data_IF_789404575498
#
_entry.id   IF_789404575498
#
_cell.length_a   1.000
_cell.length_b   1.000
_cell.length_c   1.000
_cell.angle_alpha   90.00
_cell.angle_beta   90.00
_cell.angle_gamma   90.00
#
_symmetry.space_group_name_H-M   'P 1'
#
loop_
_entity.id
_entity.type
_entity.pdbx_description
1 polymer ?
#
# COMPACT_ATOMS: atom_id res chain seq x y z
N UNK A 1 23.89 77.43 -29.66
CA UNK A 1 22.35 77.49 -29.97
C UNK A 1 21.79 75.52 -29.48
N UNK A 2 21.40 75.43 -27.77
CA UNK A 2 21.41 74.35 -27.43
C UNK A 2 20.50 73.24 -27.66
N UNK A 3 20.66 72.01 -27.92
CA UNK A 3 19.52 70.48 -27.24
C UNK A 3 18.45 70.64 -27.75
N UNK A 4 18.57 69.50 -28.64
CA UNK A 4 17.02 69.00 -28.06
C UNK A 4 17.97 66.94 -28.12
N UNK A 5 17.54 66.61 -27.09
CA UNK A 5 17.88 64.75 -27.23
C UNK A 5 16.72 64.37 -27.60
N UNK A 6 16.98 63.45 -28.80
CA UNK A 6 15.90 62.32 -28.66
C UNK A 6 15.77 61.20 -28.15
N UNK A 7 15.08 60.58 -27.10
CA UNK A 7 14.94 59.35 -26.81
C UNK A 7 14.51 58.60 -27.84
N UNK A 8 15.21 57.09 -28.06
CA UNK A 8 14.55 56.38 -28.87
C UNK A 8 13.84 55.37 -27.53
N UNK A 9 12.53 54.91 -28.25
CA UNK A 9 11.06 54.15 -27.51
C UNK A 9 11.68 53.12 -27.77
N UNK A 10 11.69 51.77 -26.89
CA UNK A 10 11.86 50.78 -26.21
C UNK A 10 11.26 49.87 -27.41
N UNK A 11 12.44 49.01 -27.95
CA UNK A 11 11.64 47.41 -28.27
C UNK A 11 11.79 46.44 -27.30
N UNK A 12 10.87 46.00 -26.75
CA UNK A 12 10.50 45.14 -26.12
C UNK A 12 10.60 44.14 -26.78
N UNK A 13 12.10 42.62 -26.47
CA UNK A 13 12.16 42.12 -27.16
C UNK A 13 11.13 40.92 -27.21
N UNK A 14 10.13 40.36 -28.42
CA UNK A 14 9.48 39.31 -28.48
C UNK A 14 9.84 38.52 -27.35
N UNK A 15 8.82 38.45 -26.36
CA UNK A 15 9.22 37.44 -25.31
C UNK A 15 7.64 36.04 -25.89
N UNK A 16 7.84 35.13 -26.25
CA UNK A 16 8.15 33.81 -27.70
C UNK A 16 6.74 33.49 -25.74
N UNK A 17 5.20 33.35 -26.14
CA UNK A 17 4.53 32.52 -25.04
C UNK A 17 5.45 31.40 -24.42
N UNK A 18 5.45 31.60 -23.09
CA UNK A 18 5.96 30.20 -22.67
C UNK A 18 5.05 29.20 -22.87
N UNK A 19 4.29 28.50 -23.35
CA UNK A 19 3.97 27.57 -23.83
C UNK A 19 4.30 26.57 -22.72
N UNK A 20 3.41 26.69 -21.12
CA UNK A 20 3.50 26.00 -19.77
C UNK A 20 2.97 24.84 -20.32
N UNK A 21 3.75 23.29 -20.78
CA UNK A 21 3.16 22.25 -20.95
C UNK A 21 3.38 21.91 -19.27
N UNK A 22 2.19 21.65 -18.98
CA UNK A 22 2.37 20.81 -17.68
C UNK A 22 2.78 19.98 -17.42
N UNK A 23 3.90 19.11 -16.57
CA UNK A 23 4.49 18.22 -16.38
C UNK A 23 3.19 16.84 -16.13
N UNK A 24 3.08 16.20 -17.54
CA UNK A 24 2.12 15.03 -17.19
C UNK A 24 2.54 14.27 -15.80
N UNK A 25 1.77 14.15 -14.63
CA UNK A 25 2.26 13.25 -13.65
C UNK A 25 1.70 12.39 -14.66
N UNK A 26 2.50 11.06 -14.25
CA UNK A 26 2.37 9.62 -15.06
C UNK A 26 1.64 8.86 -13.73
N UNK A 27 2.61 8.80 -12.55
CA UNK A 27 2.63 7.83 -11.19
C UNK A 27 2.82 8.83 -10.36
N UNK A 28 1.45 8.46 -9.24
CA UNK A 28 1.15 8.70 -8.29
C UNK A 28 1.78 7.88 -7.16
N UNK A 29 2.41 8.33 -6.66
CA UNK A 29 2.85 7.63 -4.95
C UNK A 29 2.32 7.69 -3.69
N UNK A 30 1.18 7.13 -3.01
CA UNK A 30 0.63 7.69 -1.98
C UNK A 30 1.25 6.61 -0.65
N UNK A 31 1.48 7.53 0.30
CA UNK A 31 1.99 6.97 1.59
C UNK A 31 1.11 6.28 2.41
N UNK A 32 1.72 5.21 3.10
CA UNK A 32 0.43 4.49 3.92
C UNK A 32 0.10 5.59 4.64
N UNK A 33 0.67 6.66 5.28
CA UNK A 33 -0.15 7.71 6.51
C UNK A 33 -1.08 7.97 5.80
N UNK A 34 -1.17 8.38 4.82
CA UNK A 34 -2.51 9.65 4.18
C UNK A 34 -3.61 8.38 3.44
N UNK A 35 -3.33 6.77 3.59
CA UNK A 35 -4.81 6.10 3.67
C UNK A 35 -5.03 5.71 5.32
N UNK A 36 -4.17 5.31 6.17
CA UNK A 36 -4.62 5.65 7.85
C UNK A 36 -5.80 6.78 8.05
N UNK A 37 -4.93 8.05 7.62
CA UNK A 37 -5.32 9.15 8.09
C UNK A 37 -6.87 9.97 7.09
N UNK A 38 -7.12 9.06 5.89
CA UNK A 38 -8.63 9.19 5.30
C UNK A 38 -9.74 8.33 5.78
N UNK A 39 -8.74 7.10 6.49
CA UNK A 39 -10.02 6.12 7.32
C UNK A 39 -10.45 7.07 8.85
N UNK A 40 -9.10 7.11 9.67
CA UNK A 40 -10.08 7.86 10.81
C UNK A 40 -10.67 8.98 10.54
N UNK A 41 -10.41 10.03 9.08
CA UNK A 41 -11.22 10.95 9.13
C UNK A 41 -12.61 10.18 8.71
N UNK A 42 -12.74 9.13 7.89
CA UNK A 42 -14.28 8.82 7.37
C UNK A 42 -14.34 8.21 9.34
N UNK A 43 -14.19 7.54 9.76
CA UNK A 43 -14.41 7.07 11.20
C UNK A 43 -14.85 8.58 12.19
N UNK A 44 -14.42 9.27 12.05
CA UNK A 44 -14.77 10.59 12.63
C UNK A 44 -15.92 11.55 12.43
N UNK A 45 -16.18 11.52 10.95
CA UNK A 45 -17.04 12.48 10.27
C UNK A 45 -18.16 10.99 10.17
N UNK A 46 -18.15 9.79 10.17
CA UNK A 46 -19.61 8.63 10.84
C UNK A 46 -20.12 8.79 11.82
N UNK A 47 -19.49 9.35 13.13
CA UNK A 47 -20.22 9.11 14.00
C UNK A 47 -20.88 10.56 14.29
N UNK A 48 -20.20 11.59 13.68
CA UNK A 48 -21.02 13.10 13.66
C UNK A 48 -22.40 13.19 12.94
N UNK A 49 -22.67 12.52 11.58
CA UNK A 49 -23.60 12.26 10.76
C UNK A 49 -24.51 11.21 11.00
N UNK A 50 -25.58 11.39 10.93
CA UNK A 50 -26.71 10.24 10.68
C UNK A 50 -27.08 9.84 9.46
N UNK A 51 -25.70 9.40 8.81
CA UNK A 51 -25.85 8.90 7.43
C UNK A 51 -23.92 8.98 7.16
N UNK A 52 -24.12 7.88 6.59
CA UNK A 52 -22.37 7.61 5.87
C UNK A 52 -22.11 8.57 4.81
N UNK A 53 -21.71 10.27 4.84
CA UNK A 53 -21.07 11.34 3.93
C UNK A 53 -20.28 11.19 3.76
N UNK A 54 -19.70 11.30 2.47
CA UNK A 54 -18.90 11.27 1.54
C UNK A 54 -17.81 12.70 2.11
N UNK A 55 -16.76 12.21 2.18
CA UNK A 55 -15.59 12.79 2.86
C UNK A 55 -14.49 13.48 2.13
N UNK A 56 -14.87 14.55 2.00
CA UNK A 56 -12.97 15.23 1.19
C UNK A 56 -12.05 15.43 2.08
N UNK A 57 -10.70 16.02 1.25
CA UNK A 57 -9.63 16.46 2.20
C UNK A 57 -8.53 16.95 1.21
N UNK A 58 -7.76 17.56 1.35
CA UNK A 58 -6.48 18.06 0.76
C UNK A 58 -5.77 17.03 0.87
N UNK A 59 -4.39 16.87 -0.27
CA UNK A 59 -3.49 16.20 -0.56
C UNK A 59 -2.65 17.07 -0.14
N UNK A 60 -1.58 16.62 0.48
CA UNK A 60 0.11 17.32 0.66
C UNK A 60 1.03 16.45 0.04
N UNK A 61 2.17 17.20 -0.64
CA UNK A 61 2.94 16.15 -1.16
C UNK A 61 4.12 17.29 -2.24
N UNK A 62 5.10 16.48 -2.63
CA UNK A 62 5.99 16.82 -3.06
C UNK A 62 6.19 16.18 -4.62
N UNK A 63 6.01 17.20 -6.16
CA UNK A 63 6.63 16.48 -7.27
C UNK A 63 7.80 16.51 -7.67
N UNK A 64 8.20 15.51 -8.14
CA UNK A 64 9.29 14.77 -8.34
C UNK A 64 9.22 14.53 -9.64
N UNK A 65 9.35 15.42 -10.87
CA UNK A 65 9.44 15.83 -11.96
C UNK A 65 7.96 14.60 -12.55
N UNK A 66 8.02 13.16 -13.31
CA UNK A 66 6.69 12.52 -13.69
C UNK A 66 5.99 11.65 -12.20
N UNK A 67 6.82 11.87 -10.97
CA UNK A 67 6.28 10.96 -9.93
C UNK A 67 5.67 12.36 -9.24
N UNK A 68 4.23 12.13 -8.34
CA UNK A 68 3.63 12.81 -7.43
C UNK A 68 3.84 11.40 -6.29
N UNK A 69 4.47 12.46 -5.03
CA UNK A 69 4.31 12.01 -3.72
C UNK A 69 3.77 12.25 -2.75
N UNK A 70 3.00 11.87 -2.42
CA UNK A 70 1.63 12.32 -1.65
C UNK A 70 2.11 11.58 -0.45
N UNK A 71 2.42 12.80 0.48
CA UNK A 71 3.19 12.32 1.83
C UNK A 71 2.08 12.59 3.27
N UNK A 72 1.06 13.48 2.85
CA UNK A 72 0.48 13.68 4.18
C UNK A 72 -0.58 14.45 3.51
N UNK A 73 -2.10 14.16 4.55
CA UNK A 73 -3.40 14.53 4.05
C UNK A 73 -4.08 15.55 5.33
N UNK A 74 -4.87 15.95 4.98
CA UNK A 74 -5.56 16.89 6.27
C UNK A 74 -7.25 16.94 5.96
N UNK A 75 -7.84 16.52 6.84
CA UNK A 75 -9.69 16.87 6.62
C UNK A 75 -10.01 18.47 6.54
N UNK A 76 -10.83 18.53 4.94
CA UNK A 76 -11.11 20.01 5.26
C UNK A 76 -13.16 19.89 5.94
N UNK A 77 -13.32 20.53 6.63
CA UNK A 77 -15.25 20.29 6.18
C UNK A 77 -16.05 20.59 5.24
N UNK A 78 -16.37 19.65 5.05
CA UNK A 78 -17.05 19.59 3.53
C UNK A 78 -18.62 18.92 4.08
N UNK A 79 -19.44 19.63 3.23
CA UNK A 79 -21.51 19.14 3.04
C UNK A 79 -21.90 19.09 1.53
N UNK A 80 -22.47 17.80 1.29
CA UNK A 80 -22.79 17.65 0.01
C UNK A 80 -24.40 17.35 0.29
N UNK A 81 -25.58 18.38 -0.54
CA UNK A 81 -26.90 17.56 -0.04
C UNK A 81 -26.75 16.28 -0.95
N UNK A 82 -27.57 15.26 0.04
CA UNK A 82 -27.66 14.19 -0.71
C UNK A 82 -29.04 13.89 -1.93
N UNK A 83 -29.83 15.30 -1.72
CA UNK A 83 -30.84 15.19 -2.77
C UNK A 83 -30.02 15.60 -4.03
N UNK A 84 -29.62 16.82 -3.55
CA UNK A 84 -28.38 17.96 -5.20
C UNK A 84 -27.23 17.89 -5.11
N UNK A 85 -26.30 16.66 -5.76
CA UNK A 85 -24.90 16.56 -5.41
C UNK A 85 -24.60 17.42 -6.41
N UNK A 86 -24.72 18.76 -6.78
CA UNK A 86 -24.47 19.90 -7.09
C UNK A 86 -24.18 21.04 -6.18
N UNK A 87 -24.69 20.96 -5.14
CA UNK A 87 -25.10 21.82 -4.12
C UNK A 87 -23.97 21.57 -3.12
N UNK A 88 -22.51 21.85 -3.12
CA UNK A 88 -21.77 21.08 -1.92
C UNK A 88 -20.96 22.79 -1.01
N UNK A 89 -20.53 22.72 -0.26
CA UNK A 89 -19.87 23.29 0.53
C UNK A 89 -18.33 22.79 0.91
N UNK A 90 -17.55 23.80 1.14
CA UNK A 90 -16.24 23.65 1.08
C UNK A 90 -15.62 25.01 2.16
N UNK A 91 -15.45 24.50 2.99
CA UNK A 91 -14.69 26.00 3.97
C UNK A 91 -13.44 26.64 2.99
N UNK A 92 -12.56 27.33 2.29
CA UNK A 92 -11.82 27.88 1.85
C UNK A 92 -11.19 28.84 3.27
N UNK A 93 -11.49 29.66 4.28
CA UNK A 93 -10.77 29.89 5.30
C UNK A 93 -10.14 28.89 6.05
N UNK A 94 -10.96 27.61 6.25
CA UNK A 94 -10.01 26.89 7.40
C UNK A 94 -8.92 26.13 6.17
N UNK A 95 -9.07 26.05 4.79
CA UNK A 95 -8.00 25.59 3.94
C UNK A 95 -6.46 26.51 4.09
N UNK A 96 -6.90 27.32 3.78
CA UNK A 96 -5.56 28.62 4.12
C UNK A 96 -4.97 28.68 5.59
N UNK A 97 -5.92 28.46 6.44
CA UNK A 97 -5.57 28.60 7.65
C UNK A 97 -4.62 27.48 7.67
N UNK A 98 -5.24 26.18 7.51
CA UNK A 98 -4.48 25.33 7.87
C UNK A 98 -2.59 24.73 6.90
N UNK A 99 -3.41 25.25 5.29
CA UNK A 99 -2.17 24.92 4.93
C UNK A 99 -1.08 26.42 5.31
N UNK A 100 -1.29 27.29 5.75
CA UNK A 100 -0.54 28.05 6.41
C UNK A 100 0.31 27.52 7.87
N UNK A 101 -0.29 26.55 8.24
CA UNK A 101 0.37 25.75 9.37
C UNK A 101 1.45 24.59 9.39
N UNK A 102 0.43 23.71 7.93
CA UNK A 102 1.87 23.26 8.15
C UNK A 102 2.91 23.37 6.83
N UNK A 103 2.64 24.55 5.99
CA UNK A 103 3.69 25.40 5.23
C UNK A 103 4.76 25.63 6.50
N UNK A 104 4.26 26.48 7.86
CA UNK A 104 5.56 26.89 8.53
C UNK A 104 5.85 25.25 9.19
N UNK A 105 5.29 24.18 9.53
CA UNK A 105 6.32 22.96 10.34
C UNK A 105 6.82 22.06 9.10
N UNK A 106 6.49 22.07 7.67
CA UNK A 106 7.64 21.39 6.53
C UNK A 106 7.14 22.56 5.22
N UNK A 107 8.50 22.74 4.87
CA UNK A 107 8.59 23.93 4.08
C UNK A 107 8.03 23.54 2.50
N UNK A 108 8.52 22.02 2.32
CA UNK A 108 8.71 21.28 1.45
C UNK A 108 7.26 20.38 0.67
N UNK A 109 5.87 20.23 1.82
CA UNK A 109 4.91 19.61 1.38
C UNK A 109 4.20 21.01 0.75
N UNK A 110 3.37 20.44 -0.12
CA UNK A 110 2.78 21.41 -0.90
C UNK A 110 1.44 21.23 -1.20
N UNK A 111 0.10 21.92 -1.80
CA UNK A 111 -1.29 21.29 -2.01
C UNK A 111 -0.86 20.72 -3.44
N UNK A 112 -1.03 19.38 -3.42
CA UNK A 112 -0.98 19.01 -4.63
C UNK A 112 -2.04 18.28 -5.75
N UNK A 113 -3.25 18.26 -4.70
CA UNK A 113 -4.99 17.81 -4.87
C UNK A 113 -5.35 17.63 -3.26
N UNK A 114 -6.38 17.06 -4.08
CA UNK A 114 -7.64 16.45 -2.66
C UNK A 114 -7.49 15.05 -3.19
N UNK A 115 -8.32 14.46 -1.85
CA UNK A 115 -9.17 13.31 -1.96
C UNK A 115 -10.48 13.19 -1.71
N UNK A 116 -10.96 12.04 -1.82
CA UNK A 116 -12.48 11.66 -1.35
C UNK A 116 -12.91 10.36 -1.24
N UNK A 117 -13.33 10.30 0.02
CA UNK A 117 -13.57 8.61 0.42
C UNK A 117 -15.18 8.54 0.09
N UNK A 118 -15.30 7.89 -1.44
CA UNK A 118 -16.26 7.31 -2.45
C UNK A 118 -16.01 6.33 -2.67
N UNK A 119 -17.25 5.74 -3.35
CA UNK A 119 -16.88 4.43 -4.38
C UNK A 119 -16.90 4.54 -5.29
N UNK A 120 -17.02 5.43 -5.86
CA UNK A 120 -17.57 5.99 -7.34
C UNK A 120 -17.38 7.29 -7.61
N UNK A 121 -17.10 7.81 -8.98
CA UNK A 121 -16.61 9.22 -9.02
C UNK A 121 -17.97 10.16 -8.70
N UNK A 122 -18.11 11.04 -8.42
CA UNK A 122 -19.75 11.76 -8.83
C UNK A 122 -19.37 12.82 -10.24
N UNK A 123 -20.16 13.72 -10.77
CA UNK A 123 -19.94 14.50 -11.76
C UNK A 123 -19.67 15.83 -10.81
N UNK A 124 -20.37 16.47 -9.67
CA UNK A 124 -19.62 17.13 -9.06
C UNK A 124 -18.15 17.18 -8.40
N UNK A 125 -17.37 15.82 -8.98
CA UNK A 125 -15.83 15.95 -8.66
C UNK A 125 -15.22 17.16 -10.05
N UNK A 126 -15.67 17.05 -10.89
CA UNK A 126 -15.41 17.66 -11.86
C UNK A 126 -15.30 19.51 -11.41
N UNK A 127 -16.30 19.92 -10.61
CA UNK A 127 -16.48 21.17 -10.42
C UNK A 127 -15.50 21.28 -8.82
N UNK A 128 -15.93 20.50 -8.18
CA UNK A 128 -14.72 20.82 -6.86
C UNK A 128 -13.32 20.42 -7.34
N UNK A 129 -12.77 19.89 -8.69
CA UNK A 129 -11.44 20.21 -9.27
C UNK A 129 -11.18 21.17 -9.81
N UNK A 130 -12.37 22.18 -10.39
CA UNK A 130 -11.62 23.19 -10.69
C UNK A 130 -11.65 24.37 -9.95
N UNK A 131 -11.92 24.50 -8.72
CA UNK A 131 -11.70 25.01 -7.43
C UNK A 131 -10.18 24.59 -6.68
N UNK A 132 -9.76 23.52 -6.69
CA UNK A 132 -8.67 23.18 -6.43
C UNK A 132 -7.56 23.54 -7.20
N UNK A 133 -7.89 23.55 -8.61
CA UNK A 133 -6.96 23.71 -9.73
C UNK A 133 -6.13 25.72 -9.55
N UNK A 134 -7.11 26.25 -8.67
CA UNK A 134 -6.74 27.80 -8.58
C UNK A 134 -5.73 27.61 -7.48
N UNK A 135 -5.57 26.31 -6.66
CA UNK A 135 -4.21 26.27 -5.83
C UNK A 135 -3.03 25.96 -6.22
N UNK A 136 -3.62 24.52 -6.70
CA UNK A 136 -2.88 23.65 -7.30
C UNK A 136 -2.97 23.48 -8.85
N UNK A 137 -1.93 24.03 -10.39
CA UNK A 137 -2.31 24.07 -11.35
C UNK A 137 -2.57 22.97 -11.94
N UNK A 138 -1.77 21.41 -10.94
CA UNK A 138 -1.57 19.82 -11.54
C UNK A 138 -2.60 18.94 -10.75
N UNK A 139 -3.72 19.80 -10.18
CA UNK A 139 -4.50 18.92 -9.27
C UNK A 139 -5.08 17.69 -9.42
N UNK A 140 -4.58 16.94 -8.59
CA UNK A 140 -5.02 15.25 -8.31
C UNK A 140 -5.88 15.13 -7.64
N UNK A 141 -6.85 14.27 -8.46
CA UNK A 141 -8.15 13.61 -7.33
C UNK A 141 -7.24 12.18 -7.02
N UNK A 142 -7.16 11.92 -5.65
CA UNK A 142 -7.27 10.36 -4.98
C UNK A 142 -8.65 9.92 -4.82
N UNK A 143 -9.07 8.83 -5.10
CA UNK A 143 -10.36 8.67 -4.42
C UNK A 143 -9.98 6.86 -3.65
N UNK A 144 -10.19 6.98 -2.67
CA UNK A 144 -9.89 6.27 -1.79
C UNK A 144 -11.30 5.28 -1.22
N UNK A 145 -11.54 4.31 -1.78
CA UNK A 145 -12.56 3.33 -0.87
C UNK A 145 -12.07 2.63 0.55
N UNK A 146 -12.94 3.23 1.49
CA UNK A 146 -12.83 3.13 2.47
C UNK A 146 -13.43 2.14 3.00
N UNK A 147 -14.71 0.90 2.24
CA UNK A 147 -15.69 -0.34 2.46
C UNK A 147 -15.10 -1.33 1.66
N UNK A 148 -13.51 -1.14 1.37
CA UNK A 148 -13.16 -2.66 0.10
C UNK A 148 -13.21 -3.84 1.05
N UNK A 149 -13.73 -4.76 0.27
CA UNK A 149 -13.12 -6.29 1.31
C UNK A 149 -11.92 -6.54 0.85
N UNK A 150 -10.98 -7.49 1.84
CA UNK A 150 -9.87 -7.65 1.37
C UNK A 150 -9.32 -8.29 0.15
N UNK A 151 -9.83 -8.35 -1.40
CA UNK A 151 -9.47 -9.28 -2.19
C UNK A 151 -9.65 -7.91 -3.41
N UNK A 152 -9.45 -7.37 -3.04
CA UNK A 152 -10.03 -5.56 -4.22
C UNK A 152 -8.34 -4.65 -4.25
N UNK A 153 -8.00 -5.88 -4.86
CA UNK A 153 -6.11 -4.88 -5.27
C UNK A 153 -5.63 -3.58 -4.23
N UNK A 154 -5.26 -2.72 -4.92
CA UNK A 154 -5.13 -1.53 -4.40
C UNK A 154 -6.37 -0.22 -3.75
N UNK A 155 -6.29 -0.14 -3.37
CA UNK A 155 -7.50 0.54 -3.14
C UNK A 155 -7.41 2.23 -3.14
N UNK A 156 -6.41 2.72 -3.91
CA UNK A 156 -5.95 3.95 -4.44
C UNK A 156 -6.11 3.97 -5.90
N UNK A 157 -7.26 4.85 -6.34
CA UNK A 157 -7.10 5.05 -7.34
C UNK A 157 -7.33 6.53 -7.56
N UNK A 158 -6.19 6.63 -8.73
CA UNK A 158 -5.41 8.32 -8.76
C UNK A 158 -6.18 8.82 -10.28
N UNK A 159 -6.74 10.32 -10.75
CA UNK A 159 -6.99 11.11 -11.85
C UNK A 159 -7.04 12.25 -11.78
N UNK A 160 -6.58 12.70 -12.84
CA UNK A 160 -6.52 13.72 -13.44
C UNK A 160 -8.00 13.85 -14.54
N UNK A 161 -7.69 15.30 -14.12
CA UNK A 161 -8.49 16.20 -14.95
C UNK A 161 -8.27 16.56 -16.09
N UNK A 162 -8.49 16.29 -17.44
CA UNK A 162 -8.19 16.30 -19.15
C UNK A 162 -9.34 16.94 -19.62
N UNK A 163 -9.03 17.97 -20.61
CA UNK A 163 -10.10 18.27 -20.99
C UNK A 163 -9.79 17.17 -22.74
N UNK A 164 -11.39 16.71 -22.73
CA UNK A 164 -11.08 15.20 -23.69
C UNK A 164 -11.82 15.74 -24.94
N UNK A 165 -11.30 15.93 -26.23
CA UNK A 165 -12.02 16.13 -27.11
C UNK A 165 -12.31 15.56 -27.79
N UNK A 166 -13.95 14.96 -27.65
CA UNK A 166 -14.25 13.87 -28.33
C UNK A 166 -14.55 13.81 -29.56
N UNK A 167 -13.88 13.15 -30.96
CA UNK A 167 -14.36 12.73 -32.42
C UNK A 167 -15.30 12.42 -32.51
N UNK A 168 -16.54 12.58 -31.85
CA UNK A 168 -17.52 12.27 -32.22
C UNK A 168 -18.68 13.90 -32.57
N UNK A 169 -17.35 14.86 -32.69
CA UNK A 169 -17.59 16.61 -32.62
C UNK A 169 -18.92 17.25 -31.44
N UNK A 170 -18.83 16.51 -30.41
CA UNK A 170 -19.56 17.42 -29.48
C UNK A 170 -18.52 18.12 -28.49
N UNK A 171 -18.80 19.02 -27.60
CA UNK A 171 -18.13 20.12 -27.02
C UNK A 171 -17.24 19.39 -26.39
N UNK A 172 -16.21 20.09 -26.31
CA UNK A 172 -15.13 19.89 -25.44
C UNK A 172 -15.97 19.04 -23.68
N UNK A 173 -15.58 17.82 -23.40
CA UNK A 173 -16.30 17.31 -21.94
C UNK A 173 -14.62 17.40 -21.26
N UNK A 174 -15.17 17.81 -19.59
CA UNK A 174 -13.58 17.99 -18.70
C UNK A 174 -14.08 16.12 -18.57
N UNK A 175 -13.21 15.11 -18.45
CA UNK A 175 -13.30 13.70 -18.02
C UNK A 175 -12.25 14.10 -17.16
N UNK A 176 -12.24 12.77 -15.96
CA UNK A 176 -11.14 12.35 -15.25
C UNK A 176 -9.99 11.18 -16.24
N UNK A 177 -8.93 10.92 -16.48
CA UNK A 177 -7.98 9.86 -16.95
C UNK A 177 -7.25 9.44 -15.33
N UNK A 178 -7.82 8.06 -15.87
CA UNK A 178 -6.51 7.09 -14.43
C UNK A 178 -5.21 7.26 -14.56
N UNK A 179 -4.49 8.09 -13.44
CA UNK A 179 -3.25 7.70 -13.35
C UNK A 179 -2.69 6.49 -12.78
N UNK A 180 -1.62 5.90 -13.29
CA UNK A 180 -1.17 4.81 -12.25
C UNK A 180 -0.42 5.22 -10.61
N UNK A 181 -1.37 4.48 -9.99
CA UNK A 181 -0.80 4.59 -8.52
C UNK A 181 -0.75 3.10 -7.62
N UNK A 182 0.68 3.83 -7.21
CA UNK A 182 1.61 2.92 -6.18
C UNK A 182 1.36 2.99 -5.00
N UNK A 183 1.80 2.85 -3.77
CA UNK A 183 1.41 2.49 -2.36
C UNK A 183 3.09 2.52 -2.10
N UNK A 184 3.83 3.40 -2.09
CA UNK A 184 5.34 4.00 -1.48
C UNK A 184 5.40 4.01 -0.10
N UNK A 185 6.10 3.62 0.85
CA UNK A 185 6.57 4.07 2.04
C UNK A 185 8.10 4.33 1.94
N UNK A 186 8.08 5.75 3.36
CA UNK A 186 9.18 6.12 3.46
C UNK A 186 9.72 5.04 4.70
N UNK A 187 11.27 4.79 4.99
CA UNK A 187 11.57 4.11 6.23
C UNK A 187 11.23 3.83 7.48
N UNK A 188 11.13 5.34 7.92
CA UNK A 188 10.45 5.67 9.43
C UNK A 188 9.00 4.92 9.41
N UNK A 189 8.24 4.84 8.07
CA UNK A 189 6.76 4.44 8.30
C UNK A 189 6.91 3.09 7.62
N UNK A 190 7.66 2.65 6.94
CA UNK A 190 8.21 1.19 6.79
C UNK A 190 7.88 0.05 8.58
N UNK A 191 9.39 0.23 9.14
CA UNK A 191 9.71 0.11 10.20
C UNK A 191 8.16 -0.06 11.11
N UNK A 192 7.63 1.14 11.03
CA UNK A 192 5.96 1.41 11.90
C UNK A 192 4.94 0.64 11.32
N UNK A 193 4.72 0.31 9.98
CA UNK A 193 3.85 -1.08 9.60
C UNK A 193 4.27 -1.97 9.80
N UNK A 194 5.43 -2.40 9.55
CA UNK A 194 6.38 -3.73 9.94
C UNK A 194 5.83 -3.99 11.36
N UNK A 195 5.98 -3.12 12.25
CA UNK A 195 5.66 -3.78 13.52
C UNK A 195 3.89 -3.80 13.99
N UNK A 196 3.49 -3.03 13.02
CA UNK A 196 1.71 -2.86 13.31
C UNK A 196 1.28 -4.14 12.53
N UNK A 197 2.36 -4.92 11.54
CA UNK A 197 1.59 -6.09 10.48
C UNK A 197 2.24 -7.33 11.18
N UNK A 198 2.61 -7.15 12.18
CA UNK A 198 3.67 -8.54 12.71
C UNK A 198 2.88 -9.69 13.46
N UNK A 199 1.43 -9.17 13.90
CA UNK A 199 0.31 -10.04 14.01
C UNK A 199 -0.86 -10.56 12.91
N UNK A 200 -0.42 -10.01 11.74
CA UNK A 200 -1.28 -10.62 10.54
C UNK A 200 -0.08 -11.51 9.37
N UNK A 201 1.21 -11.03 9.36
CA UNK A 201 1.38 -11.09 7.87
C UNK A 201 2.44 -12.36 8.78
N UNK A 202 1.71 -13.76 8.04
CA UNK A 202 2.83 -14.74 7.99
C UNK A 202 3.64 -14.82 7.40
N UNK A 203 4.77 -14.33 7.97
CA UNK A 203 6.46 -14.12 7.97
C UNK A 203 6.85 -15.68 7.77
N UNK A 204 6.28 -16.85 7.93
CA UNK A 204 6.48 -18.31 8.04
C UNK A 204 5.96 -18.99 6.62
N UNK A 205 5.38 -17.95 5.87
CA UNK A 205 5.34 -18.75 4.60
C UNK A 205 6.60 -18.50 3.52
N UNK A 206 7.19 -19.55 3.15
CA UNK A 206 8.25 -19.48 2.55
C UNK A 206 8.15 -19.22 0.91
N UNK A 207 9.04 -18.91 0.48
CA UNK A 207 9.09 -18.20 -0.84
C UNK A 207 8.17 -18.62 -2.14
N UNK A 208 8.16 -20.55 -1.76
CA UNK A 208 7.39 -20.72 -3.02
C UNK A 208 5.89 -20.18 -3.02
N UNK A 209 5.47 -20.50 -1.56
CA UNK A 209 4.35 -19.85 -0.94
C UNK A 209 3.71 -18.81 -1.61
N UNK A 210 4.29 -18.18 -1.07
CA UNK A 210 4.40 -16.20 -1.66
C UNK A 210 3.96 -16.00 -2.92
N UNK A 211 5.19 -17.10 -3.92
CA UNK A 211 5.16 -16.87 -5.25
C UNK A 211 4.23 -17.16 -6.01
N UNK A 212 3.66 -18.65 -5.47
CA UNK A 212 2.02 -19.28 -5.78
C UNK A 212 1.18 -18.06 -5.54
N UNK A 213 1.07 -17.61 -4.32
CA UNK A 213 -0.14 -16.48 -3.92
C UNK A 213 0.18 -15.65 -4.63
N UNK A 214 1.13 -14.97 -5.11
CA UNK A 214 1.26 -13.73 -6.48
C UNK A 214 0.75 -14.06 -7.56
N UNK A 215 1.05 -15.81 -8.24
CA UNK A 215 0.09 -15.82 -9.29
C UNK A 215 -1.31 -16.16 -9.02
N UNK A 216 -1.81 -16.97 -8.40
CA UNK A 216 -2.96 -16.83 -7.58
C UNK A 216 -3.68 -15.54 -7.81
N UNK A 217 -3.66 -14.56 -7.19
CA UNK A 217 -3.96 -13.55 -7.10
C UNK A 217 -4.21 -13.28 -8.15
N UNK A 218 -2.81 -12.71 -8.89
CA UNK A 218 -3.01 -12.36 -10.41
C UNK A 218 -4.00 -12.74 -11.04
N UNK A 219 -4.18 -13.78 -11.22
CA UNK A 219 -5.11 -14.41 -11.51
C UNK A 219 -6.82 -13.88 -11.66
N UNK A 220 -7.22 -13.90 -10.08
CA UNK A 220 -7.71 -13.56 -9.34
C UNK A 220 -8.68 -12.13 -10.26
N UNK A 221 -7.37 -11.43 -9.91
CA UNK A 221 -7.37 -9.80 -10.81
C UNK A 221 -7.66 -9.59 -12.29
N UNK A 222 -7.11 -10.97 -12.90
CA UNK A 222 -6.99 -10.65 -14.37
C UNK A 222 -8.86 -10.77 -14.37
N UNK A 223 -9.55 -12.17 -14.08
CA UNK A 223 -10.88 -12.39 -13.90
C UNK A 223 -11.70 -11.46 -13.68
N UNK A 224 -11.36 -10.88 -12.50
CA UNK A 224 -12.01 -9.64 -12.18
C UNK A 224 -12.03 -9.02 -13.15
N UNK A 225 -11.12 -8.10 -13.34
CA UNK A 225 -10.81 -6.96 -15.00
C UNK A 225 -11.83 -7.34 -15.77
N UNK A 226 -11.33 -9.17 -16.50
CA UNK A 226 -12.41 -9.42 -17.59
C UNK A 226 -13.65 -9.46 -17.11
N UNK A 227 -14.68 -9.94 -16.42
CA UNK A 227 -15.84 -9.47 -15.79
C UNK A 227 -16.22 -7.79 -16.10
N UNK A 228 -14.98 -7.16 -15.32
CA UNK A 228 -15.34 -5.51 -15.36
C UNK A 228 -16.09 -4.96 -17.17
N UNK A 229 -14.91 -5.33 -18.06
CA UNK A 229 -15.02 -5.54 -18.95
C UNK A 229 -16.05 -5.83 -19.65
N UNK A 230 -16.91 -7.11 -19.07
CA UNK A 230 -17.89 -7.71 -20.06
C UNK A 230 -19.10 -6.56 -19.06
N UNK A 231 -19.16 -6.39 -18.17
CA UNK A 231 -20.19 -5.40 -17.67
C UNK A 231 -20.50 -4.61 -18.63
N UNK A 232 -19.16 -3.46 -18.39
CA UNK A 232 -18.82 -2.24 -19.87
C UNK A 232 -19.44 -2.51 -21.30
N UNK A 233 -19.35 -3.37 -21.49
CA UNK A 233 -19.73 -4.28 -23.28
C UNK A 233 -21.22 -4.08 -23.30
N UNK A 234 -21.64 -5.16 -21.99
CA UNK A 234 -23.00 -5.67 -21.84
C UNK A 234 -23.91 -3.82 -21.82
N UNK A 235 -23.79 -3.31 -21.22
CA UNK A 235 -23.75 -1.59 -20.29
C UNK A 235 -23.85 -1.35 -21.98
N UNK A 236 -22.97 -1.11 -22.43
CA UNK A 236 -22.69 -0.47 -24.04
C UNK A 236 -23.98 -0.88 -25.15
N UNK A 237 -23.77 -2.72 -25.25
CA UNK A 237 -24.57 -3.11 -25.96
C UNK A 237 -26.39 -2.94 -26.00
N UNK A 238 -26.58 -2.59 -24.23
CA UNK A 238 -27.91 -2.41 -23.63
C UNK A 238 -28.36 -0.46 -23.99
N UNK A 239 -27.35 -0.07 -24.68
CA UNK A 239 -27.40 1.36 -24.82
C UNK A 239 -27.84 2.10 -23.78
N UNK A 240 -26.88 2.37 -22.68
CA UNK A 240 -27.10 2.57 -21.67
C UNK A 240 -26.39 3.53 -21.25
N UNK A 241 -25.23 3.52 -21.85
CA UNK A 241 -23.73 4.13 -21.78
C UNK A 241 -23.65 4.83 -23.24
N UNK A 242 -22.90 5.89 -23.44
CA UNK A 242 -22.53 6.72 -24.51
C UNK A 242 -20.86 5.50 -24.79
N UNK A 243 -21.14 5.18 -26.08
CA UNK A 243 -19.82 4.28 -26.40
C UNK A 243 -18.66 5.41 -26.21
N UNK A 244 -17.25 5.33 -25.42
CA UNK A 244 -16.28 5.21 -25.56
C UNK A 244 -15.39 4.85 -26.68
N UNK A 245 -14.92 5.97 -27.82
CA UNK A 245 -14.15 5.22 -28.72
C UNK A 245 -12.58 4.76 -28.44
N UNK A 246 -11.99 5.09 -27.29
CA UNK A 246 -10.84 5.14 -26.82
C UNK A 246 -10.63 4.10 -25.97
N UNK A 247 -11.81 3.38 -25.23
CA UNK A 247 -11.61 1.98 -25.39
C UNK A 247 -11.76 0.94 -25.64
N UNK A 248 -12.91 1.05 -26.76
CA UNK A 248 -12.62 0.14 -27.72
C UNK A 248 -11.64 0.10 -28.67
N UNK A 249 -11.12 0.49 -29.25
CA UNK A 249 -9.55 1.45 -29.85
C UNK A 249 -8.50 -0.15 -28.94
N UNK A 250 -8.38 0.44 -27.93
CA UNK A 250 -7.76 -0.76 -27.18
C UNK A 250 -8.18 -1.98 -26.45
N UNK A 251 -9.90 -2.33 -26.47
CA UNK A 251 -9.98 -3.73 -26.45
C UNK A 251 -9.48 -4.58 -27.65
N UNK A 252 -9.67 -3.44 -28.85
CA UNK A 252 -9.65 -4.25 -30.14
C UNK A 252 -8.36 -4.61 -30.05
N UNK A 253 -7.35 -3.47 -29.91
CA UNK A 253 -5.47 -3.76 -29.95
C UNK A 253 -5.24 -4.71 -29.19
N UNK A 254 -6.05 -4.71 -27.79
CA UNK A 254 -5.88 -6.27 -26.72
C UNK A 254 -5.97 -7.62 -27.86
N UNK A 255 -7.21 -7.94 -28.25
CA UNK A 255 -7.65 -9.21 -28.90
C UNK A 255 -7.24 -9.71 -30.66
N UNK A 256 -6.09 -8.45 -31.02
CA UNK A 256 -5.25 -8.30 -31.75
C UNK A 256 -3.68 -9.12 -31.48
N UNK A 257 -3.52 -8.70 -30.36
CA UNK A 257 -2.06 -9.21 -29.27
C UNK A 257 -2.16 -10.31 -28.81
N UNK A 258 -3.88 -10.68 -28.68
CA UNK A 258 -4.03 -12.49 -28.39
C UNK A 258 -2.50 -13.35 -29.03
N UNK A 259 -1.63 -13.80 -28.52
CA UNK A 259 -0.65 -14.89 -29.09
C UNK A 259 -1.34 -16.03 -29.69
N UNK A 260 -1.59 -16.55 -30.47
CA UNK A 260 -1.71 -18.14 -30.81
C UNK A 260 -0.75 -19.08 -30.11
N UNK A 261 -1.39 -19.60 -29.24
CA UNK A 261 -0.71 -20.53 -28.68
C UNK A 261 -0.29 -21.81 -29.55
N UNK A 262 -0.62 -22.33 -30.70
CA UNK A 262 -0.80 -23.40 -31.83
C UNK A 262 0.44 -23.40 -32.48
N UNK A 263 1.17 -22.22 -32.46
CA UNK A 263 2.52 -22.39 -33.63
C UNK A 263 3.25 -23.20 -32.87
N UNK A 264 3.66 -24.30 -33.64
CA UNK A 264 5.11 -25.22 -33.40
C UNK A 264 6.08 -24.79 -33.46
N UNK A 265 6.42 -24.04 -32.92
CA UNK A 265 7.72 -22.83 -32.82
C UNK A 265 7.62 -22.58 -31.41
N UNK A 266 6.20 -22.12 -30.91
CA UNK A 266 6.20 -21.66 -29.66
C UNK A 266 6.16 -23.11 -28.48
N UNK A 267 5.21 -23.99 -29.18
CA UNK A 267 5.06 -25.28 -28.23
C UNK A 267 6.58 -26.05 -28.20
N UNK A 268 7.43 -26.08 -29.26
CA UNK A 268 8.94 -26.38 -29.21
C UNK A 268 9.64 -25.56 -28.29
N UNK A 269 9.70 -24.13 -28.15
CA UNK A 269 9.98 -22.88 -27.10
C UNK A 269 10.05 -23.46 -26.10
N UNK A 270 8.48 -23.52 -25.20
CA UNK A 270 8.10 -24.47 -24.37
C UNK A 270 8.85 -25.07 -24.05
N UNK A 271 8.69 -26.38 -24.64
CA UNK A 271 9.43 -28.01 -24.03
C UNK A 271 10.82 -27.72 -24.05
N UNK A 272 11.87 -26.77 -24.85
CA UNK A 272 13.26 -26.63 -24.34
C UNK A 272 12.81 -25.85 -22.93
N UNK A 273 12.52 -25.06 -22.69
CA UNK A 273 12.85 -24.43 -21.51
C UNK A 273 12.12 -24.84 -20.61
N UNK A 274 11.16 -25.83 -20.80
CA UNK A 274 10.70 -26.45 -19.49
C UNK A 274 11.56 -27.82 -19.10
N UNK A 275 12.56 -27.84 -20.18
CA UNK A 275 13.87 -29.02 -20.09
C UNK A 275 14.98 -28.53 -19.24
N UNK A 276 15.05 -27.34 -19.75
CA UNK A 276 15.99 -27.01 -19.40
C UNK A 276 15.69 -26.18 -17.27
N UNK A 277 14.39 -26.00 -17.55
CA UNK A 277 14.11 -25.70 -15.91
C UNK A 277 13.74 -26.88 -15.14
N UNK A 278 14.05 -28.14 -15.66
CA UNK A 278 14.03 -29.02 -14.69
C UNK A 278 14.99 -30.14 -14.64
N UNK A 279 16.17 -29.86 -15.28
CA UNK A 279 17.33 -29.56 -15.03
C UNK A 279 18.14 -29.00 -13.98
N UNK A 280 17.63 -28.07 -13.90
CA UNK A 280 18.22 -26.89 -12.90
C UNK A 280 17.53 -27.79 -11.40
N UNK A 281 16.19 -28.35 -11.46
CA UNK A 281 15.28 -28.38 -10.82
C UNK A 281 15.90 -29.90 -10.09
N UNK A 282 16.80 -30.75 -11.13
CA UNK A 282 17.27 -32.09 -11.01
C UNK A 282 18.55 -32.12 -10.18
N UNK A 283 19.39 -31.13 -10.60
CA UNK A 283 21.10 -30.90 -9.80
C UNK A 283 20.69 -29.87 -8.36
N UNK A 284 19.61 -29.36 -8.17
CA UNK A 284 19.31 -28.63 -6.86
C UNK A 284 18.51 -29.88 -6.31
N UNK A 285 18.00 -30.22 -6.92
CA UNK A 285 17.62 -31.98 -6.01
C UNK A 285 18.94 -32.61 -5.36
N UNK A 286 19.51 -33.15 -5.99
CA UNK A 286 20.92 -34.30 -6.11
C UNK A 286 21.79 -33.08 -4.78
N UNK A 287 22.16 -31.85 -5.20
CA UNK A 287 23.07 -31.22 -3.92
C UNK A 287 22.20 -30.97 -2.80
N UNK A 288 20.69 -30.86 -2.47
CA UNK A 288 20.11 -30.92 -1.56
C UNK A 288 20.13 -32.03 -0.87
N UNK A 289 20.17 -33.69 -1.87
CA UNK A 289 20.42 -34.99 -0.90
C UNK A 289 22.18 -35.24 -0.55
N UNK A 290 22.64 -34.34 -1.15
CA UNK A 290 24.35 -34.57 -0.83
C UNK A 290 24.58 -33.95 0.57
N UNK A 291 23.75 -32.54 1.08
CA UNK A 291 24.09 -31.89 1.79
C UNK A 291 23.05 -32.44 3.16
N UNK A 292 21.84 -32.94 2.80
CA UNK A 292 21.28 -34.07 3.48
C UNK A 292 21.99 -34.86 3.98
N UNK A 293 22.66 -35.55 3.51
CA UNK A 293 23.43 -36.83 4.13
C UNK A 293 24.46 -36.11 4.65
N UNK A 294 25.06 -35.24 4.29
CA UNK A 294 26.09 -34.70 5.41
C UNK A 294 25.90 -34.10 6.01
N UNK A 295 24.81 -33.56 6.52
CA UNK A 295 23.87 -33.40 7.67
C UNK A 295 23.41 -34.38 8.76
N UNK A 296 23.42 -35.18 8.02
CA UNK A 296 22.79 -37.06 9.11
C UNK A 296 24.20 -37.35 9.54
N UNK A 297 25.72 -37.25 8.79
CA UNK A 297 26.89 -38.29 9.05
C UNK A 297 27.36 -36.84 10.38
N UNK A 298 26.98 -35.40 10.08
CA UNK A 298 27.20 -34.58 10.97
C UNK A 298 26.28 -34.82 12.43
N UNK A 299 25.19 -35.17 12.37
CA UNK A 299 24.15 -35.13 13.55
C UNK A 299 24.64 -36.43 14.53
N UNK A 300 25.28 -37.48 13.12
CA UNK A 300 25.43 -38.96 13.80
C UNK A 300 26.67 -39.25 14.66
N UNK A 301 27.54 -38.13 14.17
CA UNK A 301 29.19 -38.00 14.79
C UNK A 301 29.35 -37.30 16.08
N UNK A 302 28.21 -35.74 16.23
CA UNK A 302 27.46 -35.15 17.20
C UNK A 302 27.09 -35.83 18.17
N UNK A 303 25.76 -36.87 17.95
CA UNK A 303 25.17 -37.72 18.74
C UNK A 303 26.28 -38.92 19.53
N UNK A 304 27.04 -39.26 18.85
CA UNK A 304 28.01 -40.50 19.28
C UNK A 304 28.99 -39.65 19.98
N UNK A 305 29.24 -38.74 19.97
CA UNK A 305 30.52 -38.23 20.90
C UNK A 305 29.71 -37.50 21.98
N UNK A 306 28.10 -37.01 22.32
CA UNK A 306 27.22 -36.69 23.70
C UNK A 306 27.00 -38.31 24.14
N UNK A 307 26.75 -39.15 23.34
CA UNK A 307 26.86 -40.54 24.44
C UNK A 307 28.14 -40.86 24.69
N UNK A 308 29.36 -40.58 24.18
CA UNK A 308 30.60 -41.27 24.87
C UNK A 308 30.53 -39.79 25.97
N UNK A 309 30.51 -38.51 25.59
CA UNK A 309 30.51 -37.47 27.20
C UNK A 309 29.40 -37.78 28.13
N UNK A 310 28.08 -38.89 27.95
CA UNK A 310 27.67 -38.96 29.15
C UNK A 310 28.17 -40.34 30.01
N UNK A 311 28.80 -41.15 29.01
CA UNK A 311 29.44 -42.56 29.62
C UNK A 311 30.79 -42.19 30.19
N UNK A 312 31.59 -40.89 29.53
CA UNK A 312 32.45 -40.39 30.23
C UNK A 312 31.60 -39.87 31.77
N UNK A 313 30.62 -39.54 31.57
CA UNK A 313 30.75 -38.40 33.41
C UNK A 313 30.07 -39.59 34.13
N UNK A 314 29.41 -41.14 33.62
CA UNK A 314 29.19 -41.61 34.82
C UNK A 314 30.30 -42.57 34.82
N UNK A 315 31.59 -42.36 34.73
CA UNK A 315 32.80 -42.78 34.73
C UNK A 315 33.14 -42.29 35.88
N UNK A 316 33.08 -41.13 35.83
CA UNK A 316 33.33 -40.13 37.16
C UNK A 316 32.86 -40.14 38.35
N UNK A 317 31.88 -40.88 38.38
CA UNK A 317 30.71 -40.26 39.51
C UNK A 317 31.08 -41.97 39.88
N UNK A 318 31.47 -42.71 39.63
CA UNK A 318 32.13 -43.89 40.28
C UNK A 318 32.82 -44.54 40.79
N UNK A 319 33.77 -43.30 41.39
CA UNK A 319 34.93 -42.95 41.73
C UNK A 319 34.88 -42.00 43.23
N UNK A 320 33.66 -41.20 42.96
CA UNK A 320 33.48 -40.32 44.37
C UNK A 320 32.01 -41.05 45.43
N UNK A 321 32.41 -41.96 45.68
CA UNK A 321 31.50 -42.19 46.79
C UNK A 321 31.15 -43.60 47.64
N UNK A 322 32.47 -43.42 48.51
CA UNK A 322 32.91 -44.60 49.87
C UNK A 322 32.75 -43.00 51.07
N UNK A 323 31.97 -42.69 51.28
CA UNK A 323 32.09 -42.11 53.20
C UNK A 323 31.96 -40.66 52.86
N UNK A 324 31.22 -39.55 52.93
CA UNK A 324 30.30 -39.38 53.81
C UNK A 324 28.55 -38.94 53.99
N UNK A 325 28.00 -38.49 55.04
CA UNK A 325 26.34 -38.36 55.01
C UNK A 325 25.85 -37.23 55.34
N UNK A 326 25.55 -36.47 54.69
CA UNK A 326 24.47 -35.80 55.19
C UNK A 326 23.68 -34.71 54.54
N UNK A 327 22.28 -34.63 54.29
CA UNK A 327 21.20 -33.55 54.21
C UNK A 327 20.78 -32.58 52.78
N UNK A 328 20.22 -32.84 52.48
CA UNK A 328 18.29 -32.03 51.71
C UNK A 328 19.13 -31.16 50.53
N UNK A 329 17.93 -31.01 50.22
CA UNK A 329 17.07 -29.98 49.42
C UNK A 329 16.83 -30.13 47.79
N UNK A 330 15.97 -30.70 47.24
CA UNK A 330 14.95 -29.89 45.88
C UNK A 330 15.39 -29.11 44.63
N UNK A 331 14.69 -29.74 43.40
CA UNK A 331 14.27 -28.82 42.70
C UNK A 331 14.32 -29.32 41.04
N UNK A 332 13.99 -29.78 40.49
CA UNK A 332 13.77 -29.55 38.98
C UNK A 332 13.36 -28.16 38.46
N UNK A 333 13.31 -28.19 37.28
CA UNK A 333 14.14 -27.84 36.56
C UNK A 333 14.34 -26.47 35.54
N UNK A 334 15.65 -25.55 35.35
CA UNK A 334 15.41 -24.29 34.20
C UNK A 334 16.52 -24.85 33.02
N UNK A 335 16.41 -24.41 31.93
CA UNK A 335 17.18 -24.36 31.29
C UNK A 335 17.68 -23.10 30.97
N UNK A 336 18.87 -23.10 29.37
CA UNK A 336 19.99 -22.14 30.00
C UNK A 336 19.37 -20.50 29.29
N UNK A 337 19.45 -20.07 29.48
CA UNK A 337 19.06 -18.25 28.95
C UNK A 337 20.81 -18.08 28.55
N UNK A 338 20.78 -17.58 27.41
CA UNK A 338 21.77 -16.68 26.84
C UNK A 338 21.72 -14.60 26.59
N UNK A 339 22.69 -14.05 27.50
CA UNK A 339 22.98 -13.16 27.47
C UNK A 339 22.44 -11.95 28.62
N UNK A 340 23.49 -11.35 28.78
CA UNK A 340 23.76 -10.31 29.66
C UNK A 340 24.21 -8.83 28.54
N UNK A 341 23.37 -7.67 29.09
CA UNK A 341 23.64 -6.64 30.43
C UNK A 341 22.65 -5.68 30.27
N UNK A 342 21.96 -5.05 31.07
CA UNK A 342 22.17 -4.12 31.83
C UNK A 342 20.65 -3.56 32.69
N UNK A 343 21.08 -3.29 34.58
CA UNK A 343 20.51 -2.45 35.12
C UNK A 343 19.22 -2.07 34.98
N UNK A 344 18.27 -2.77 36.66
CA UNK A 344 17.71 -1.73 36.82
C UNK A 344 17.34 -2.18 38.45
N UNK A 345 17.27 -1.41 39.34
CA UNK A 345 16.92 -0.92 40.12
C UNK A 345 16.89 0.31 41.38
N UNK A 346 16.05 0.73 40.96
CA UNK A 346 15.40 1.26 42.72
C UNK A 346 14.13 1.87 43.30
N UNK A 347 13.57 0.40 43.84
CA UNK A 347 12.28 0.73 44.84
C UNK A 347 11.05 0.49 44.51
N UNK A 348 10.23 -0.03 45.43
CA UNK A 348 10.21 -0.17 46.20
C UNK A 348 8.36 -0.51 46.87
N UNK A 349 8.02 -1.76 47.54
CA UNK A 349 6.87 -2.35 48.80
C UNK A 349 5.47 -1.87 48.53
N UNK A 350 4.68 -2.47 49.41
CA UNK A 350 3.71 -3.64 49.06
C UNK A 350 1.99 -3.17 49.46
N UNK A 351 1.55 -4.39 49.03
CA UNK A 351 0.04 -5.00 49.95
C UNK A 351 -1.05 -4.73 50.01
N UNK A 352 -1.89 -4.93 50.08
CA UNK A 352 -2.98 -5.57 50.98
C UNK A 352 -4.87 -5.65 50.47
N UNK A 353 -5.43 -7.03 50.21
CA UNK A 353 -6.55 -7.69 51.04
C UNK A 353 -7.91 -7.19 50.11
N UNK A 354 -8.71 -7.73 49.21
CA UNK A 354 -9.84 -8.67 49.89
C UNK A 354 -10.79 -9.33 49.15
N UNK A 355 -11.50 -10.76 49.90
CA UNK A 355 -12.65 -11.40 49.87
C UNK A 355 -12.80 -12.45 48.96
N UNK A 356 -13.54 -13.43 49.42
CA UNK A 356 -14.32 -14.97 49.00
C UNK A 356 -15.54 -14.63 49.24
N UNK A 357 -16.31 -15.77 48.21
CA UNK A 357 -17.54 -16.19 48.22
C UNK A 357 -18.22 -16.67 46.71
N UNK A 358 -18.93 -17.52 47.12
CA UNK A 358 -18.89 -18.64 46.11
C UNK A 358 -19.73 -18.95 45.15
N UNK A 359 -19.59 -20.26 44.00
CA UNK A 359 -20.48 -20.44 42.86
C UNK A 359 -21.34 -21.62 43.28
N UNK A 360 -22.53 -21.14 42.74
CA UNK A 360 -23.90 -22.03 42.57
C UNK A 360 -24.33 -22.37 41.27
N UNK A 361 -24.73 -23.99 40.94
CA UNK A 361 -25.36 -23.73 39.33
C UNK A 361 -27.00 -24.28 39.06
N UNK A 362 -27.21 -24.00 37.35
CA UNK A 362 -28.09 -24.56 37.29
C UNK A 362 -27.93 -25.39 35.55
N UNK A 363 -28.40 -26.24 35.41
CA UNK A 363 -28.95 -26.68 33.61
C UNK A 363 -29.86 -26.05 33.56
N UNK A 364 -30.29 -25.08 32.01
CA UNK A 364 -31.10 -25.82 31.48
C UNK A 364 -30.54 -25.63 29.54
#
# INVERSE_FOLDING_TARGET
MVRVQSVPVEEKKDEKPLVYEPPKIETVVVHPLVLLSVVDHYNRSGKVTTGQKRVVGVLLGEQRGTTLDVSNCFAVPFEEDKSDSRVWFLDHDYLENMFAMFEKVNARERIVGWYHSGPKLCPSDITINELFRKYANNSVLVVVDVRRKESDGLPTEAYIAVDEVHDDGSPTTKTFDRLHSQIGAEEAEEVGIEHLLRDIKDTTLGPLSQRLGAQLDGLSGLLRNLREIGNYLELVASNQLPINHNVTYQLQDMFNRLPDLRLHDMVRAVHVNTNDQMLVIYIAAIMRAVLALHDLIGNKLANRESERNEEGNTAVDGKKSAGDQTKKGTLTPEEPDTSKDNDATAGAIPKAEDSSGPAAPSKK
#
